data_IF_417144004044
#
_entry.id   IF_417144004044
#
_cell.length_a   1.000
_cell.length_b   1.000
_cell.length_c   1.000
_cell.angle_alpha   90.00
_cell.angle_beta   90.00
_cell.angle_gamma   90.00
#
_symmetry.space_group_name_H-M   'P 1'
#
loop_
_entity.id
_entity.type
_entity.pdbx_description
1 polymer ?
#
# COMPACT_ATOMS: atom_id res chain seq x y z
N UNK A 1 -0.48 28.31 3.94
CA UNK A 1 -1.54 27.36 4.68
C UNK A 1 -1.21 25.94 4.89
N UNK A 2 -1.20 25.16 5.84
CA UNK A 2 -0.89 23.81 5.75
C UNK A 2 -1.92 23.24 6.91
N UNK A 3 -3.24 23.13 6.36
CA UNK A 3 -4.16 22.15 6.90
C UNK A 3 -3.89 20.66 7.33
N UNK A 4 -3.54 20.64 8.90
CA UNK A 4 -3.87 18.89 9.01
C UNK A 4 -4.87 18.92 9.69
N UNK A 5 -5.53 17.85 8.60
CA UNK A 5 -6.25 16.87 8.91
C UNK A 5 -6.08 15.87 9.32
N UNK A 6 -6.39 14.99 10.65
CA UNK A 6 -6.70 14.17 11.27
C UNK A 6 -6.07 13.16 11.92
N UNK A 7 -6.57 12.70 12.53
CA UNK A 7 -6.36 11.01 13.60
C UNK A 7 -6.48 9.97 12.89
N UNK A 8 -6.34 9.75 11.69
CA UNK A 8 -5.82 8.69 10.34
C UNK A 8 -4.47 8.50 10.41
N UNK A 9 -4.32 7.25 10.49
CA UNK A 9 -3.09 6.47 9.91
C UNK A 9 -2.53 7.00 8.32
N UNK A 10 -3.31 7.50 7.69
CA UNK A 10 -2.81 8.44 6.56
C UNK A 10 -2.83 10.05 6.43
N UNK A 11 -1.77 10.21 6.21
CA UNK A 11 -1.48 11.68 6.78
C UNK A 11 -1.40 12.20 4.70
N UNK A 12 -2.08 13.00 4.43
CA UNK A 12 -2.44 13.73 3.22
C UNK A 12 -1.67 15.43 3.22
N UNK A 13 -0.95 14.98 2.07
CA UNK A 13 -0.41 16.70 1.96
C UNK A 13 -0.23 17.19 0.26
N UNK A 14 -0.71 18.31 0.16
CA UNK A 14 -0.72 18.94 -1.62
C UNK A 14 0.55 19.70 -1.73
N UNK A 15 1.54 19.06 -2.76
CA UNK A 15 2.50 20.17 -3.18
C UNK A 15 2.56 20.18 -4.87
N UNK A 16 1.58 21.38 -4.79
CA UNK A 16 1.33 21.68 -6.63
C UNK A 16 0.32 20.66 -6.85
N UNK A 17 0.52 19.94 -7.78
CA UNK A 17 -0.78 19.24 -8.72
C UNK A 17 -0.44 17.81 -7.54
N UNK A 18 0.69 17.76 -6.44
CA UNK A 18 0.83 16.38 -6.23
C UNK A 18 -0.06 16.06 -4.98
N UNK A 19 -0.34 14.92 -4.74
CA UNK A 19 -1.42 14.51 -3.47
C UNK A 19 -0.34 13.53 -2.86
N UNK A 20 0.58 13.94 -2.03
CA UNK A 20 1.24 13.02 -0.95
C UNK A 20 0.34 12.29 0.09
N UNK A 21 0.35 10.76 0.17
CA UNK A 21 -0.09 9.96 1.16
C UNK A 21 0.30 9.28 2.08
N UNK A 22 0.84 9.54 3.24
CA UNK A 22 1.55 9.01 3.78
C UNK A 22 1.42 8.00 4.97
N UNK A 23 1.58 6.88 5.16
CA UNK A 23 1.21 5.57 6.19
C UNK A 23 1.94 6.18 7.03
N UNK A 24 1.43 7.13 8.28
CA UNK A 24 1.95 6.99 9.54
C UNK A 24 1.36 6.26 10.70
N UNK A 25 1.95 5.40 10.78
CA UNK A 25 1.66 4.27 12.04
C UNK A 25 3.46 3.56 12.50
N UNK A 26 3.53 4.50 12.54
CA UNK A 26 5.76 4.27 12.54
C UNK A 26 5.67 3.18 14.12
N UNK A 27 4.90 3.15 15.17
CA UNK A 27 4.92 2.22 16.48
C UNK A 27 4.84 1.11 16.08
N UNK A 28 3.99 0.57 14.73
CA UNK A 28 3.96 -0.77 14.44
C UNK A 28 4.55 -1.11 12.96
N UNK A 29 5.47 0.00 12.80
CA UNK A 29 6.06 -0.20 11.23
C UNK A 29 5.29 0.04 9.83
N UNK A 30 4.28 1.14 10.37
CA UNK A 30 3.31 1.39 9.43
C UNK A 30 2.24 -0.03 8.81
N UNK A 31 2.31 -0.90 9.78
CA UNK A 31 1.59 -2.31 9.67
C UNK A 31 -0.22 -1.55 9.20
N UNK A 32 -0.47 -2.31 8.43
CA UNK A 32 -1.79 -2.03 7.04
C UNK A 32 -2.61 -2.89 8.35
N UNK A 33 -3.75 -2.10 8.71
CA UNK A 33 -5.38 -2.12 9.38
C UNK A 33 -6.48 -1.69 8.25
N UNK A 34 -7.20 -2.24 8.67
CA UNK A 34 -8.62 -2.31 7.77
C UNK A 34 -9.08 -0.21 7.64
N UNK A 35 -9.26 -0.20 8.74
CA UNK A 35 -9.02 1.52 8.80
C UNK A 35 -8.36 2.15 7.83
N UNK A 36 -7.17 1.75 8.34
CA UNK A 36 -5.78 2.62 6.97
C UNK A 36 -5.69 2.41 5.47
N UNK A 37 -5.96 1.09 5.25
CA UNK A 37 -6.68 0.53 3.88
C UNK A 37 -7.58 1.61 3.25
N UNK A 38 -9.12 1.32 4.15
CA UNK A 38 -10.02 1.87 3.81
C UNK A 38 -9.58 3.93 3.63
N UNK A 39 -8.93 4.03 4.19
CA UNK A 39 -8.47 5.61 4.14
C UNK A 39 -7.51 5.62 2.85
N UNK A 40 -6.84 5.00 2.85
CA UNK A 40 -5.64 4.76 1.83
C UNK A 40 -6.45 5.10 0.41
N UNK A 41 -7.57 4.11 0.13
CA UNK A 41 -8.45 4.11 -0.94
C UNK A 41 -9.37 4.73 -1.11
N UNK A 42 -9.62 5.46 -0.21
CA UNK A 42 -10.92 6.53 -0.47
C UNK A 42 -9.85 7.79 -0.80
N UNK A 43 -8.87 7.98 -0.33
CA UNK A 43 -8.14 9.26 -0.68
C UNK A 43 -7.58 8.84 -2.21
N UNK A 44 -7.08 7.84 -2.52
CA UNK A 44 -7.27 7.56 -3.88
C UNK A 44 -8.24 7.75 -5.15
N UNK A 45 -9.34 7.30 -4.48
CA UNK A 45 -10.74 7.66 -5.48
C UNK A 45 -11.41 8.97 -5.00
N UNK A 46 -11.52 9.67 -4.23
CA UNK A 46 -11.53 11.16 -3.79
C UNK A 46 -10.74 12.30 -4.82
N UNK A 47 -10.29 11.95 -5.62
CA UNK A 47 -9.45 12.77 -6.52
C UNK A 47 -10.22 14.32 -6.98
N UNK A 48 -10.16 15.26 -6.61
CA UNK A 48 -10.22 16.60 -7.29
C UNK A 48 -9.58 16.56 -9.24
N UNK A 49 -9.97 17.60 -9.63
CA UNK A 49 -9.61 17.71 -11.16
C UNK A 49 -8.13 18.49 -10.71
N UNK A 50 -7.27 19.32 -10.11
CA UNK A 50 -6.45 19.97 -9.69
C UNK A 50 -5.34 18.90 -9.61
N UNK A 51 -5.25 17.35 -8.47
CA UNK A 51 -4.52 16.14 -8.83
C UNK A 51 -4.22 15.98 -10.04
N UNK A 52 -3.08 16.04 -10.07
CA UNK A 52 -2.47 15.48 -11.56
C UNK A 52 -1.31 14.29 -11.16
N UNK A 53 -1.22 13.84 -9.86
CA UNK A 53 -0.17 12.59 -9.86
C UNK A 53 -0.25 12.12 -8.21
N UNK A 54 0.04 10.96 -7.87
CA UNK A 54 -0.03 10.47 -6.47
C UNK A 54 1.09 10.18 -6.01
N UNK A 55 1.30 10.24 -4.64
CA UNK A 55 2.52 9.76 -4.39
C UNK A 55 2.56 9.13 -2.81
N UNK A 56 2.35 7.98 -2.84
CA UNK A 56 2.55 6.80 -1.51
C UNK A 56 3.86 6.26 -0.85
N UNK A 57 3.78 7.12 0.25
CA UNK A 57 5.11 6.82 1.12
C UNK A 57 4.87 6.36 2.37
N UNK A 58 5.69 6.01 3.19
CA UNK A 58 5.90 5.42 4.81
C UNK A 58 6.56 6.32 5.65
N UNK A 59 6.13 6.26 6.77
CA UNK A 59 6.68 7.35 7.78
C UNK A 59 8.05 5.96 8.11
N UNK A 60 8.72 6.94 9.07
CA UNK A 60 9.77 6.26 9.77
C UNK A 60 10.56 5.77 9.09
N UNK A 61 11.41 5.71 8.17
CA UNK A 61 12.17 5.04 7.42
C UNK A 61 11.54 3.49 6.88
N UNK A 62 10.54 2.97 7.02
CA UNK A 62 9.85 2.17 6.83
C UNK A 62 8.22 2.42 5.71
N UNK A 63 8.39 1.56 4.45
CA UNK A 63 7.31 2.18 3.92
C UNK A 63 5.99 1.00 4.54
N UNK A 64 5.54 0.04 4.78
CA UNK A 64 5.39 -1.01 5.38
C UNK A 64 5.23 -2.94 5.94
N UNK A 65 5.10 -2.63 7.08
CA UNK A 65 5.63 -4.25 7.39
C UNK A 65 4.45 -4.97 6.98
N UNK A 66 3.72 -4.63 6.37
CA UNK A 66 2.13 -5.11 5.63
C UNK A 66 1.39 -5.57 6.34
N UNK A 67 0.68 -6.50 6.47
CA UNK A 67 -1.16 -6.65 7.17
C UNK A 67 -0.74 -6.85 9.42
N UNK A 68 -1.27 -5.92 9.87
CA UNK A 68 -1.57 -5.65 11.09
C UNK A 68 -1.96 -6.94 11.50
N UNK A 69 -1.60 -8.00 12.06
CA UNK A 69 -1.63 -9.11 12.54
C UNK A 69 -2.20 -9.55 13.76
N UNK A 70 -2.70 -8.13 14.33
CA UNK A 70 -3.81 -8.13 15.63
C UNK A 70 -5.70 -8.05 14.83
N UNK A 71 -4.89 -7.97 13.46
CA UNK A 71 -6.62 -7.78 12.58
C UNK A 71 -6.94 -9.25 12.05
N UNK A 72 -5.90 -10.34 11.63
CA UNK A 72 -5.90 -11.38 11.42
C UNK A 72 -6.08 -12.58 12.54
N UNK A 73 -6.96 -13.36 12.13
CA UNK A 73 -7.44 -14.47 12.85
C UNK A 73 -6.49 -16.02 12.67
N UNK A 74 -6.23 -15.95 11.36
CA UNK A 74 -5.74 -17.15 10.59
C UNK A 74 -6.88 -17.94 10.15
N UNK A 75 -8.20 -17.81 10.39
CA UNK A 75 -9.44 -17.82 9.89
C UNK A 75 -10.12 -17.80 8.64
N UNK A 76 -11.03 -18.21 7.85
CA UNK A 76 -11.80 -17.63 6.76
C UNK A 76 -12.53 -16.26 7.39
N UNK A 77 -12.12 -15.85 8.29
CA UNK A 77 -12.39 -14.29 8.18
C UNK A 77 -11.75 -13.17 7.81
N UNK A 78 -10.77 -13.86 7.72
CA UNK A 78 -9.30 -13.47 6.95
C UNK A 78 -9.37 -12.72 5.87
N UNK A 79 -9.83 -13.34 4.51
CA UNK A 79 -10.86 -13.40 3.53
C UNK A 79 -11.24 -11.63 3.32
N UNK A 80 -11.92 -10.89 4.25
CA UNK A 80 -12.52 -9.79 4.16
C UNK A 80 -11.25 -8.87 4.86
N UNK A 81 -9.85 -9.38 5.35
CA UNK A 81 -8.61 -8.48 4.88
C UNK A 81 -8.27 -8.29 3.53
N UNK A 82 -8.35 -9.44 2.77
CA UNK A 82 -7.68 -9.85 1.51
C UNK A 82 -8.62 -8.64 0.29
N UNK A 83 -10.03 -8.77 0.51
CA UNK A 83 -11.21 -8.03 0.04
C UNK A 83 -10.76 -6.31 0.20
N UNK A 84 -10.38 -5.76 1.42
CA UNK A 84 -9.90 -4.78 1.77
C UNK A 84 -8.58 -3.93 0.66
N UNK A 85 -7.55 -5.20 1.08
CA UNK A 85 -6.13 -4.88 0.06
C UNK A 85 -6.22 -4.71 -1.60
N UNK A 86 -7.15 -5.44 -2.14
CA UNK A 86 -7.90 -5.72 -3.16
C UNK A 86 -8.78 -4.48 -3.95
N UNK A 87 -9.38 -4.02 -2.93
CA UNK A 87 -9.90 -2.64 -3.14
C UNK A 87 -9.24 -1.46 -3.51
N UNK A 88 -7.86 -1.45 -2.15
CA UNK A 88 -6.91 -0.09 -2.60
C UNK A 88 -6.19 -0.67 -3.82
N UNK A 89 -5.69 -1.59 -3.88
CA UNK A 89 -5.47 -2.31 -5.08
C UNK A 89 -5.89 -2.05 -6.44
N UNK A 90 -7.03 -1.92 -5.86
CA UNK A 90 -7.95 -1.77 -7.66
C UNK A 90 -8.03 -0.27 -7.60
N UNK A 91 -8.39 0.58 -6.50
CA UNK A 91 -8.00 1.83 -6.53
C UNK A 91 -7.01 2.61 -7.61
N UNK A 92 -5.86 1.96 -6.93
CA UNK A 92 -4.51 2.92 -7.36
C UNK A 92 -4.98 2.56 -8.88
N UNK A 93 -4.73 1.37 -9.64
CA UNK A 93 -4.89 0.49 -10.78
C UNK A 93 -5.56 1.53 -11.85
N UNK A 94 -6.62 1.76 -11.34
CA UNK A 94 -7.94 2.32 -11.73
C UNK A 94 -7.77 3.56 -11.92
N UNK A 95 -7.14 4.08 -11.13
CA UNK A 95 -6.99 6.02 -10.87
C UNK A 95 -6.66 6.71 -12.42
N UNK A 96 -7.53 7.45 -12.68
CA UNK A 96 -6.77 8.06 -13.95
C UNK A 96 -5.43 9.40 -13.97
N UNK A 97 -4.37 8.66 -12.39
CA UNK A 97 -3.46 9.95 -12.08
C UNK A 97 -2.32 8.82 -11.98
N UNK A 98 -1.33 9.27 -12.45
CA UNK A 98 -0.06 8.22 -11.97
C UNK A 98 0.17 8.49 -10.63
N UNK A 99 0.59 7.02 -10.19
CA UNK A 99 0.44 6.83 -8.60
C UNK A 99 1.93 6.38 -8.62
N UNK A 100 2.26 6.67 -7.55
CA UNK A 100 4.11 6.79 -7.52
C UNK A 100 3.61 5.69 -6.09
N UNK A 101 4.89 4.96 -5.84
CA UNK A 101 4.82 4.38 -4.46
C UNK A 101 6.56 4.83 -4.00
N UNK A 102 6.70 5.86 -3.19
CA UNK A 102 8.04 5.89 -2.81
C UNK A 102 8.38 5.37 -1.70
N UNK A 103 9.42 3.84 -1.90
CA UNK A 103 9.81 3.28 -0.11
C UNK A 103 10.80 3.76 0.16
N UNK A 104 10.80 3.45 1.53
CA UNK A 104 11.94 3.43 2.42
C UNK A 104 11.76 2.16 3.07
N UNK A 105 13.34 1.77 3.44
CA UNK A 105 13.47 0.13 3.70
C UNK A 105 12.18 -0.94 3.64
N UNK A 106 11.75 -1.56 4.35
CA UNK A 106 11.02 -2.98 4.28
C UNK A 106 9.47 -2.34 3.18
N UNK A 107 8.77 -2.85 3.16
CA UNK A 107 7.66 -2.84 1.80
C UNK A 107 6.99 -4.73 2.11
N UNK A 108 6.37 -5.39 2.89
CA UNK A 108 6.61 -6.66 3.42
C UNK A 108 4.60 -7.23 2.92
N UNK A 109 4.36 -8.30 1.93
CA UNK A 109 2.96 -8.60 2.47
C UNK A 109 2.13 -8.09 1.77
N UNK A 110 1.08 -7.56 2.04
CA UNK A 110 0.01 -6.51 1.59
C UNK A 110 0.57 -5.20 0.79
N UNK A 111 1.83 -4.87 1.85
CA UNK A 111 2.12 -3.58 1.18
C UNK A 111 2.76 -3.74 0.35
N UNK A 112 3.54 -4.71 0.04
CA UNK A 112 4.74 -5.34 -1.59
C UNK A 112 3.40 -4.80 -2.55
N UNK A 113 2.54 -5.85 -2.40
CA UNK A 113 1.10 -5.72 -3.55
C UNK A 113 0.41 -4.40 -3.90
N UNK A 114 0.70 -3.61 -2.84
CA UNK A 114 0.28 -1.97 -2.88
C UNK A 114 1.46 -1.63 -3.75
N UNK A 115 2.33 -1.29 -3.31
CA UNK A 115 3.69 -1.26 -4.36
C UNK A 115 3.73 -1.69 -5.51
N UNK A 116 3.66 -2.81 -5.73
CA UNK A 116 3.48 -3.33 -7.01
C UNK A 116 1.89 -2.67 -8.16
N UNK A 117 1.04 -2.74 -7.60
CA UNK A 117 0.10 -1.95 -7.82
C UNK A 117 -0.36 -0.66 -8.81
N UNK A 118 0.93 -0.03 -8.29
CA UNK A 118 1.23 1.55 -8.45
C UNK A 118 1.91 1.61 -9.74
N UNK A 119 1.70 2.61 -10.28
CA UNK A 119 2.91 2.64 -11.70
C UNK A 119 4.05 2.62 -11.55
N UNK A 120 4.53 3.48 -10.54
CA UNK A 120 6.04 3.37 -10.93
C UNK A 120 6.09 3.26 -9.42
N UNK A 121 7.75 2.51 -8.76
CA UNK A 121 8.14 2.48 -7.99
C UNK A 121 9.43 3.29 -7.73
N UNK A 122 9.94 3.72 -6.76
CA UNK A 122 10.57 4.23 -6.52
C UNK A 122 11.65 3.63 -5.22
N UNK A 123 12.68 3.24 -5.11
CA UNK A 123 13.09 2.57 -3.54
C UNK A 123 14.64 3.38 -3.26
N UNK A 124 14.44 3.90 -2.18
CA UNK A 124 15.63 4.53 -1.15
C UNK A 124 16.49 3.15 -0.88
N UNK A 125 18.05 3.84 -0.65
CA UNK A 125 18.67 2.64 -0.05
C UNK A 125 18.27 1.81 1.44
N UNK A 126 18.25 -0.04 0.59
CA UNK A 126 17.74 -0.45 1.82
C UNK A 126 16.41 -0.87 1.60
N UNK A 127 15.63 -0.12 0.57
CA UNK A 127 14.42 -0.72 0.33
C UNK A 127 14.01 -2.20 -0.07
N UNK A 128 13.33 -3.20 0.35
CA UNK A 128 13.54 -4.27 -0.38
C UNK A 128 11.43 -4.77 -0.43
N UNK A 129 11.32 -5.58 -1.53
CA UNK A 129 9.84 -6.27 -1.47
C UNK A 129 10.10 -8.07 -0.56
N UNK A 130 8.98 -7.98 0.03
CA UNK A 130 8.98 -9.62 0.63
C UNK A 130 7.61 -10.18 0.42
N UNK A 131 7.27 -11.05 0.32
CA UNK A 131 6.27 -11.48 0.06
C UNK A 131 6.31 -12.83 0.91
N UNK A 132 6.15 -12.85 2.37
CA UNK A 132 7.16 -13.95 3.07
C UNK A 132 5.49 -15.36 3.42
N UNK A 133 4.67 -14.82 2.38
CA UNK A 133 3.12 -16.19 3.04
C UNK A 133 3.72 -17.25 3.15
N UNK A 134 4.38 -17.67 2.38
CA UNK A 134 4.86 -19.25 2.57
C UNK A 134 5.77 -19.75 3.60
N UNK A 135 6.84 -18.70 4.14
CA UNK A 135 7.23 -18.84 5.26
C UNK A 135 6.50 -18.56 6.46
N UNK A 136 5.31 -18.02 6.54
CA UNK A 136 4.33 -18.05 7.69
C UNK A 136 3.04 -19.06 7.67
N UNK A 137 3.31 -20.10 6.70
CA UNK A 137 2.05 -20.65 6.70
C UNK A 137 0.79 -20.13 5.96
N UNK A 138 0.98 -19.26 5.78
CA UNK A 138 -0.43 -18.92 4.92
C UNK A 138 -0.26 -18.87 3.48
N UNK A 139 -1.57 -18.93 3.22
CA UNK A 139 -2.08 -18.76 1.51
C UNK A 139 -1.81 -17.26 1.27
N UNK A 140 -1.36 -17.06 0.18
CA UNK A 140 -1.39 -15.55 -0.57
C UNK A 140 -2.58 -15.29 -1.55
N UNK A 141 -2.85 -14.12 -1.49
CA UNK A 141 -4.35 -13.71 -2.56
C UNK A 141 -3.94 -14.17 -3.58
N UNK A 142 -4.36 -15.62 -4.19
CA UNK A 142 -4.89 -15.82 -5.64
C UNK A 142 -4.73 -14.95 -7.02
N UNK A 143 -5.78 -13.95 -6.61
CA UNK A 143 -5.97 -12.72 -7.44
C UNK A 143 -4.71 -12.04 -7.49
N UNK A 144 -4.40 -11.65 -5.90
CA UNK A 144 -2.49 -10.63 -6.35
C UNK A 144 -1.79 -11.73 -7.29
N UNK A 145 -0.99 -12.51 -6.68
CA UNK A 145 -0.22 -13.80 -7.88
C UNK A 145 -0.50 -13.47 -9.05
N UNK A 146 -1.79 -13.77 -9.48
CA UNK A 146 -2.29 -13.87 -10.60
C UNK A 146 -1.99 -12.40 -11.44
N UNK A 147 -2.20 -11.58 -10.98
CA UNK A 147 -1.94 -10.11 -11.25
C UNK A 147 -0.29 -9.62 -11.38
N UNK A 148 0.15 -10.02 -10.36
CA UNK A 148 1.81 -9.84 -10.49
C UNK A 148 2.23 -10.78 -11.43
N UNK A 149 1.85 -12.03 -11.60
CA UNK A 149 2.78 -13.07 -12.83
C UNK A 149 1.87 -12.36 -14.40
N UNK A 150 1.14 -11.80 -14.41
CA UNK A 150 0.74 -11.15 -15.83
C UNK A 150 2.06 -9.70 -15.31
N UNK A 151 2.23 -8.92 -14.60
CA UNK A 151 2.75 -8.03 -14.80
C UNK A 151 4.14 -7.56 -14.69
N UNK A 152 4.49 -9.07 -13.91
CA UNK A 152 6.51 -9.12 -13.99
C UNK A 152 6.52 -10.11 -14.53
N UNK A 153 7.89 -9.91 -15.24
CA UNK A 153 8.41 -11.51 -15.70
C UNK A 153 8.79 -12.40 -14.36
N UNK A 154 8.89 -13.57 -14.54
CA UNK A 154 8.98 -14.99 -13.42
C UNK A 154 10.14 -14.95 -12.98
N UNK A 155 11.48 -14.13 -13.33
CA UNK A 155 12.20 -13.96 -12.67
C UNK A 155 12.35 -13.35 -11.23
N UNK A 156 11.20 -11.65 -11.50
CA UNK A 156 11.64 -10.89 -10.88
C UNK A 156 10.63 -11.62 -9.79
N UNK A 157 9.75 -12.43 -9.67
CA UNK A 157 9.17 -13.40 -8.75
C UNK A 157 9.56 -14.49 -7.95
N UNK A 158 10.72 -14.67 -8.03
CA UNK A 158 11.53 -15.77 -7.30
C UNK A 158 12.05 -15.33 -5.55
#
# INVERSE_FOLDING_TARGET
MTEAVSSTAVAQRRIGGVLHLEITAPRTRNALSRPLLAALGAAVDELDETVTGIVISGSGGTFSAGADFGELTGTAADVGFDETVAAVTTAIRSSPRIVVAAMEGPCIGAAADIALACDLRVGGEGCYLQIPAVRLGLLYNPDALDRMRRTYPGHALR
#
